data_IF_166733287142
#
_entry.id   IF_166733287142
#
_cell.length_a   1.000
_cell.length_b   1.000
_cell.length_c   1.000
_cell.angle_alpha   90.00
_cell.angle_beta   90.00
_cell.angle_gamma   90.00
#
_symmetry.space_group_name_H-M   'P 1'
#
loop_
_entity.id
_entity.type
_entity.pdbx_description
1 polymer ?
#
# COMPACT_ATOMS: atom_id res chain seq x y z
N UNK A 1 10.53 -5.81 2.03
CA UNK A 1 10.74 -4.69 2.07
C UNK A 1 11.10 -4.01 3.66
N UNK A 2 11.90 -3.50 3.44
CA UNK A 2 12.62 -2.48 4.84
C UNK A 2 12.11 -1.03 4.73
N UNK A 3 11.24 -0.92 4.09
CA UNK A 3 10.87 0.99 3.01
C UNK A 3 10.12 1.45 4.16
N UNK A 4 10.50 2.01 5.58
CA UNK A 4 9.66 2.85 6.11
C UNK A 4 8.98 2.17 7.48
N UNK A 5 9.39 1.29 7.68
CA UNK A 5 8.77 0.34 8.14
C UNK A 5 9.02 0.71 9.45
N UNK A 6 10.43 0.44 9.59
CA UNK A 6 11.30 0.78 11.36
C UNK A 6 11.02 2.55 12.03
N UNK A 7 10.35 2.78 12.94
CA UNK A 7 9.81 4.34 13.23
C UNK A 7 11.67 4.91 13.52
N UNK A 8 10.93 5.86 12.75
CA UNK A 8 12.65 6.82 13.05
C UNK A 8 13.62 6.47 11.60
N UNK A 9 13.47 5.44 10.87
CA UNK A 9 14.25 5.26 9.64
C UNK A 9 13.91 5.58 8.78
N UNK A 10 14.92 6.41 8.18
CA UNK A 10 14.86 7.24 6.48
C UNK A 10 15.15 6.60 5.62
N UNK A 11 14.55 6.40 4.14
CA UNK A 11 15.13 5.81 2.91
C UNK A 11 14.98 6.87 2.01
N UNK A 12 16.40 7.21 1.32
CA UNK A 12 16.10 8.28 -0.10
C UNK A 12 15.25 7.75 -0.58
N UNK A 13 14.96 8.75 -1.38
CA UNK A 13 14.06 8.15 -2.66
C UNK A 13 15.45 7.51 -3.50
N UNK A 14 16.32 7.63 -3.88
CA UNK A 14 16.94 6.65 -4.98
C UNK A 14 17.19 5.30 -4.05
N UNK A 15 17.27 5.43 -3.00
CA UNK A 15 17.37 3.88 -2.60
C UNK A 15 16.11 3.01 -2.78
N UNK A 16 14.65 3.69 -2.27
CA UNK A 16 13.48 2.97 -2.62
C UNK A 16 13.74 2.80 -4.31
N UNK A 17 13.74 3.71 -4.70
CA UNK A 17 13.92 3.50 -6.42
C UNK A 17 14.69 2.43 -6.80
N UNK A 18 16.10 2.00 -6.06
CA UNK A 18 16.47 0.71 -6.40
C UNK A 18 16.10 -0.34 -5.69
N UNK A 19 15.82 -0.40 -4.79
CA UNK A 19 14.88 -1.27 -3.93
C UNK A 19 13.15 -1.96 -4.69
N UNK A 20 12.96 -0.98 -5.41
CA UNK A 20 11.84 -1.70 -6.21
C UNK A 20 12.23 -1.57 -7.53
N UNK A 21 13.39 -1.16 -8.08
CA UNK A 21 13.21 -0.92 -9.53
C UNK A 21 12.49 -0.25 -10.09
N UNK A 22 12.53 1.14 -9.60
CA UNK A 22 11.97 2.21 -10.32
C UNK A 22 12.32 3.41 -10.53
N UNK A 23 12.11 4.04 -11.60
CA UNK A 23 12.81 5.83 -11.23
C UNK A 23 12.55 5.84 -10.35
N UNK A 24 13.25 7.43 -9.87
CA UNK A 24 12.93 8.33 -8.81
C UNK A 24 11.88 9.21 -8.54
N UNK A 25 11.22 9.33 -9.87
CA UNK A 25 10.14 9.78 -10.32
C UNK A 25 8.89 9.05 -9.89
N UNK A 26 9.32 7.92 -10.44
CA UNK A 26 7.84 6.92 -9.93
C UNK A 26 7.79 6.36 -8.82
N UNK A 27 8.98 6.38 -8.26
CA UNK A 27 8.82 6.38 -6.66
C UNK A 27 7.91 7.81 -5.87
N UNK A 28 8.43 8.84 -6.13
CA UNK A 28 7.15 10.01 -6.26
C UNK A 28 5.96 9.66 -5.99
N UNK A 29 5.58 9.33 -7.39
CA UNK A 29 4.11 8.97 -7.79
C UNK A 29 4.11 8.05 -7.04
N UNK A 30 4.48 6.98 -6.78
CA UNK A 30 4.08 6.24 -6.19
C UNK A 30 3.43 6.21 -4.73
N UNK A 31 4.28 6.77 -3.76
CA UNK A 31 4.35 7.02 -2.87
C UNK A 31 3.88 8.52 -1.85
N UNK A 32 2.78 9.33 -2.97
CA UNK A 32 2.79 10.73 -2.74
C UNK A 32 0.92 10.43 -2.04
N UNK A 33 0.83 9.34 -2.55
CA UNK A 33 -1.11 8.96 -2.12
C UNK A 33 -0.68 8.62 -0.08
N UNK A 34 0.46 8.19 -0.08
CA UNK A 34 0.13 7.65 1.20
C UNK A 34 1.56 8.82 2.08
N UNK A 35 1.73 9.57 1.44
CA UNK A 35 2.05 11.19 1.92
C UNK A 35 1.06 11.76 2.10
N UNK A 36 -0.16 11.71 1.32
CA UNK A 36 -1.01 12.70 1.49
C UNK A 36 -2.14 11.99 2.71
N UNK A 37 -1.96 10.60 2.56
CA UNK A 37 -2.63 10.29 4.08
C UNK A 37 -1.85 10.24 5.41
N UNK A 38 -1.01 10.27 5.28
CA UNK A 38 0.12 10.56 6.63
C UNK A 38 0.63 9.65 7.28
N UNK A 39 0.50 8.67 6.00
CA UNK A 39 0.83 7.17 6.59
C UNK A 39 2.73 6.87 6.13
N UNK A 40 3.30 8.29 5.45
CA UNK A 40 4.83 7.88 4.92
C UNK A 40 4.48 9.89 5.80
N UNK A 41 6.30 10.42 5.75
CA UNK A 41 6.64 11.42 5.90
C UNK A 41 7.84 11.53 4.62
N UNK A 42 7.65 12.28 3.94
CA UNK A 42 8.24 13.11 3.31
C UNK A 42 9.78 14.02 3.77
N UNK A 43 10.60 13.68 3.87
CA UNK A 43 11.69 14.77 4.33
C UNK A 43 12.17 15.53 3.55
N UNK A 44 12.66 16.30 4.01
CA UNK A 44 13.22 17.31 2.71
C UNK A 44 15.33 17.02 2.79
N UNK A 45 15.88 17.53 1.70
CA UNK A 45 17.07 17.64 1.49
C UNK A 45 18.23 16.50 0.83
N UNK A 46 18.97 16.88 1.43
CA UNK A 46 20.45 16.15 0.84
C UNK A 46 20.06 14.53 0.88
N UNK A 47 20.11 14.48 2.16
CA UNK A 47 19.78 13.11 2.65
C UNK A 47 18.24 13.12 2.93
N UNK A 48 17.58 13.41 2.41
CA UNK A 48 15.72 13.67 2.45
C UNK A 48 15.49 12.13 1.90
N UNK A 49 14.51 11.97 2.10
CA UNK A 49 13.72 10.44 1.81
C UNK A 49 12.24 10.31 2.21
N UNK A 50 12.33 9.32 2.85
CA UNK A 50 10.88 9.08 3.02
C UNK A 50 11.38 8.14 4.86
N UNK A 51 10.10 8.07 5.34
CA UNK A 51 9.94 7.66 6.85
C UNK A 51 8.45 6.79 7.14
N UNK A 52 8.40 6.07 8.37
CA UNK A 52 7.15 5.87 8.58
C UNK A 52 6.31 7.04 9.06
N UNK A 53 4.92 7.03 8.76
CA UNK A 53 4.37 7.55 9.67
C UNK A 53 4.17 7.03 10.75
N UNK A 54 3.40 8.19 12.14
CA UNK A 54 3.12 7.93 13.27
C UNK A 54 1.82 6.58 13.31
N UNK A 55 1.98 5.69 13.76
CA UNK A 55 0.76 4.56 13.44
C UNK A 55 0.77 3.57 12.12
N UNK A 56 1.64 3.90 11.52
CA UNK A 56 2.23 3.17 10.07
C UNK A 56 1.95 1.43 10.51
N UNK A 57 2.39 0.90 11.91
CA UNK A 57 2.53 -0.36 11.75
C UNK A 57 1.11 -0.84 12.07
N UNK A 58 0.05 0.05 12.94
CA UNK A 58 -1.63 -0.27 13.72
C UNK A 58 -2.30 -0.03 12.46
N UNK A 59 -1.85 0.22 11.14
CA UNK A 59 -2.27 0.85 10.17
C UNK A 59 -3.09 -0.85 9.16
N UNK A 60 -4.54 -0.53 9.42
CA UNK A 60 -4.98 -2.13 8.41
C UNK A 60 -4.40 -1.63 6.75
N UNK A 61 -4.39 -2.59 5.87
CA UNK A 61 -4.18 -2.82 4.85
C UNK A 61 -4.89 -2.34 3.86
N UNK A 62 -6.41 -2.45 4.55
CA UNK A 62 -7.23 -1.52 3.55
C UNK A 62 -7.16 0.06 3.68
N UNK A 63 -6.76 0.20 4.32
CA UNK A 63 -6.36 1.76 4.47
C UNK A 63 -5.19 2.60 3.56
N UNK A 64 -3.99 1.35 3.97
CA UNK A 64 -3.02 1.88 2.82
C UNK A 64 -3.48 1.68 1.43
N UNK A 65 -4.01 0.90 1.03
CA UNK A 65 -4.39 -0.02 -0.15
C UNK A 65 -5.58 1.28 -1.08
N UNK A 66 -6.48 1.58 -0.10
CA UNK A 66 -7.14 3.29 -0.33
C UNK A 66 -7.25 3.88 -1.35
N UNK A 67 -6.17 4.47 -1.25
CA UNK A 67 -5.38 5.59 -2.09
C UNK A 67 -5.52 5.15 -3.93
N UNK A 68 -5.03 4.08 -3.95
CA UNK A 68 -4.83 3.28 -4.85
C UNK A 68 -6.13 2.45 -5.53
N UNK A 69 -7.02 2.33 -4.87
CA UNK A 69 -8.15 1.89 -5.08
C UNK A 69 -8.81 2.90 -6.60
N UNK A 70 -9.25 2.56 -7.44
CA UNK A 70 -9.93 3.07 -9.07
C UNK A 70 -11.09 3.15 -8.23
N UNK A 71 -12.05 3.66 -9.42
CA UNK A 71 -13.38 4.01 -8.98
C UNK A 71 -14.44 3.49 -8.42
N UNK A 72 -14.89 3.47 -7.59
CA UNK A 72 -15.74 2.33 -6.95
C UNK A 72 -16.78 2.05 -7.83
N UNK A 73 -17.14 2.49 -8.41
CA UNK A 73 -18.72 2.22 -9.34
C UNK A 73 -18.00 2.87 -10.70
N UNK A 74 -18.79 2.72 -11.78
CA UNK A 74 -18.96 2.92 -13.08
C UNK A 74 -20.10 3.91 -12.92
N UNK A 75 -20.26 4.74 -13.30
CA UNK A 75 -21.61 5.41 -13.61
C UNK A 75 -22.79 4.95 -14.14
N UNK A 76 -23.75 4.93 -13.56
CA UNK A 76 -24.71 4.11 -14.22
C UNK A 76 -25.08 4.71 -15.56
N UNK A 77 -24.80 3.91 -16.67
CA UNK A 77 -24.77 4.59 -18.52
C UNK A 77 -26.39 4.14 -18.44
N UNK A 78 -26.94 5.13 -19.04
CA UNK A 78 -28.33 4.74 -19.80
C UNK A 78 -28.40 3.71 -21.11
N UNK A 79 -29.03 2.63 -20.84
CA UNK A 79 -29.40 2.09 -21.94
C UNK A 79 -28.63 0.61 -21.84
N UNK A 80 -27.75 0.36 -20.43
CA UNK A 80 -26.63 -0.39 -19.85
C UNK A 80 -27.69 -1.70 -19.94
N UNK A 81 -27.24 -2.93 -20.33
CA UNK A 81 -28.49 -4.54 -20.00
C UNK A 81 -28.04 -4.86 -18.94
N UNK A 82 -29.52 -5.56 -18.51
CA UNK A 82 -29.37 -6.41 -17.33
C UNK A 82 -28.42 -6.99 -17.02
N UNK A 83 -27.55 -7.82 -17.75
CA UNK A 83 -26.08 -8.41 -17.48
C UNK A 83 -25.17 -7.72 -17.15
N UNK A 84 -24.88 -6.33 -17.75
CA UNK A 84 -24.16 -5.55 -17.15
C UNK A 84 -24.28 -4.87 -15.68
N UNK A 85 -25.45 -4.62 -15.52
CA UNK A 85 -25.63 -4.34 -14.05
C UNK A 85 -25.79 -5.38 -13.23
N UNK A 86 -25.52 -6.79 -13.61
CA UNK A 86 -25.26 -7.86 -12.41
C UNK A 86 -24.12 -7.76 -12.59
N UNK A 87 -23.37 -7.99 -13.55
CA UNK A 87 -21.65 -8.28 -13.72
C UNK A 87 -21.31 -6.89 -12.80
N UNK A 88 -21.77 -5.75 -12.75
CA UNK A 88 -21.11 -4.86 -11.61
C UNK A 88 -21.27 -4.49 -10.34
N UNK A 89 -22.66 -5.13 -10.21
CA UNK A 89 -22.81 -5.39 -8.57
C UNK A 89 -21.85 -6.70 -8.14
N UNK A 90 -21.78 -7.87 -8.93
CA UNK A 90 -21.15 -9.12 -8.33
C UNK A 90 -19.12 -8.42 -8.12
N UNK A 91 -18.76 -7.22 -8.97
CA UNK A 91 -17.80 -6.71 -8.88
C UNK A 91 -17.79 -5.31 -7.72
N UNK A 92 -19.06 -4.95 -7.22
CA UNK A 92 -18.89 -4.14 -6.27
C UNK A 92 -18.40 -5.38 -4.61
N UNK A 93 -19.26 -6.37 -4.84
CA UNK A 93 -19.58 -7.78 -3.91
C UNK A 93 -18.44 -7.92 -3.21
N UNK A 94 -17.24 -8.13 -4.71
CA UNK A 94 -16.19 -8.71 -4.62
C UNK A 94 -14.99 -8.13 -4.02
N UNK A 95 -15.13 -6.52 -4.35
CA UNK A 95 -14.21 -5.40 -3.92
C UNK A 95 -14.66 -5.20 -2.60
N UNK A 96 -16.03 -5.65 -2.18
CA UNK A 96 -16.29 -5.31 -0.82
C UNK A 96 -15.56 -6.35 0.16
N UNK A 97 -15.54 -7.89 -0.35
CA UNK A 97 -15.35 -8.45 0.29
C UNK A 97 -13.72 -9.01 0.16
N UNK A 98 -12.72 -8.02 -0.62
CA UNK A 98 -11.44 -7.91 -1.01
C UNK A 98 -10.97 -6.95 0.34
N UNK A 99 -11.76 -5.67 0.16
CA UNK A 99 -11.19 -4.74 1.40
C UNK A 99 -11.76 -5.29 2.61
N UNK A 100 -12.62 -6.14 3.35
CA UNK A 100 -12.50 -6.97 4.64
C UNK A 100 -11.62 -7.87 4.76
N UNK A 101 -10.88 -8.32 3.53
CA UNK A 101 -9.86 -9.08 4.00
C UNK A 101 -8.74 -8.43 4.47
N UNK A 102 -8.49 -7.39 3.82
CA UNK A 102 -7.82 -6.56 3.85
C UNK A 102 -7.56 -5.61 5.42
N UNK A 103 -9.19 -5.58 5.67
CA UNK A 103 -9.13 -4.96 6.95
C UNK A 103 -8.76 -6.04 8.54
N UNK A 104 -8.57 -7.10 8.70
CA UNK A 104 -8.62 -7.78 9.16
C UNK A 104 -6.53 -7.80 9.67
N UNK A 105 -5.79 -7.02 8.66
CA UNK A 105 -4.34 -7.46 8.33
C UNK A 105 -4.01 -5.73 9.12
N UNK A 106 -2.67 -5.73 9.47
CA UNK A 106 -2.20 -4.53 9.56
C UNK A 106 -0.87 -4.31 8.94
N UNK A 107 -0.38 -3.39 8.74
CA UNK A 107 1.19 -3.12 7.77
C UNK A 107 1.94 -4.15 8.94
N UNK A 108 1.99 -4.17 10.03
CA UNK A 108 2.72 -4.88 11.11
C UNK A 108 2.46 -6.31 11.30
N UNK A 109 1.54 -6.79 10.91
CA UNK A 109 1.38 -8.27 10.52
C UNK A 109 2.36 -8.66 9.52
N UNK A 110 1.98 -7.69 7.62
CA UNK A 110 2.86 -8.18 7.10
C UNK A 110 4.37 -8.01 7.89
N UNK A 111 4.63 -7.18 8.20
CA UNK A 111 5.89 -7.42 9.04
C UNK A 111 6.38 -8.54 9.27
N UNK A 112 5.64 -8.86 10.58
CA UNK A 112 5.83 -9.79 11.24
C UNK A 112 6.08 -11.31 10.74
N UNK A 113 4.93 -11.27 9.17
CA UNK A 113 5.44 -12.58 8.79
C UNK A 113 6.96 -12.50 8.01
N UNK A 114 6.92 -11.59 7.30
CA UNK A 114 8.48 -11.47 6.46
C UNK A 114 9.56 -11.56 7.58
N UNK A 115 9.62 -11.14 8.64
CA UNK A 115 10.52 -11.58 9.74
C UNK A 115 10.00 -12.49 9.99
N UNK A 116 9.76 -13.64 9.86
CA UNK A 116 9.11 -15.13 10.05
C UNK A 116 10.03 -15.73 8.48
N UNK A 117 9.36 -14.96 7.57
CA UNK A 117 9.56 -15.87 6.66
C UNK A 117 11.28 -16.07 6.51
N UNK A 118 11.88 -14.74 7.27
CA UNK A 118 13.35 -14.45 6.42
C UNK A 118 14.29 -15.50 8.10
N UNK A 119 13.75 -15.04 8.80
CA UNK A 119 14.38 -16.10 10.06
C UNK A 119 14.04 -17.89 9.55
N UNK A 120 12.98 -18.28 9.00
CA UNK A 120 13.00 -19.64 8.45
C UNK A 120 14.21 -19.94 6.97
N UNK A 121 14.16 -19.18 6.62
CA UNK A 121 15.10 -19.54 5.71
C UNK A 121 16.70 -19.24 5.94
N UNK A 122 16.61 -18.54 6.96
CA UNK A 122 18.40 -18.79 7.28
C UNK A 122 18.63 -19.85 8.07
N UNK A 123 17.46 -20.72 8.77
CA UNK A 123 17.66 -21.73 9.61
C UNK A 123 17.75 -23.42 8.62
N UNK A 124 17.40 -22.75 7.30
CA UNK A 124 17.45 -23.95 6.40
C UNK A 124 19.11 -24.16 5.55
N UNK A 125 19.43 -23.25 5.77
CA UNK A 125 21.21 -22.70 5.37
C UNK A 125 22.30 -22.92 6.07
#
# INVERSE_FOLDING_TARGET
MRVGIEPGTEKSAAEMARLLSLSRESVHQLLAPLVRAGLLVAVRGRSGGYRAGAGLLETPLSAVLAPYAGPAARPATPGRSGLDRLVDALEAEAAGARLAVYARHSVGDLVSRLRAERQALDWEI
#
